data_IF_051994941045
#
_entry.id   IF_051994941045
#
_cell.length_a   1.000
_cell.length_b   1.000
_cell.length_c   1.000
_cell.angle_alpha   90.00
_cell.angle_beta   90.00
_cell.angle_gamma   90.00
#
_symmetry.space_group_name_H-M   'P 1'
#
loop_
_entity.id
_entity.type
_entity.pdbx_description
1 polymer ?
#
# COMPACT_ATOMS: atom_id res chain seq x y z
N UNK A 1 1.18 6.21 -7.34
CA UNK A 1 0.90 7.39 -6.34
C UNK A 1 0.49 6.48 -5.29
N UNK A 2 1.59 6.98 -4.26
CA UNK A 2 1.51 6.36 -2.70
C UNK A 2 1.51 7.99 -1.57
N UNK A 3 0.26 7.29 -1.08
CA UNK A 3 -0.26 8.51 -0.14
C UNK A 3 0.00 7.65 1.62
N UNK A 4 0.85 8.54 2.68
CA UNK A 4 1.12 8.10 4.02
C UNK A 4 -0.02 9.00 5.05
N UNK A 5 -0.99 8.51 5.64
CA UNK A 5 -1.95 9.33 6.07
C UNK A 5 -1.49 9.04 7.54
N UNK A 6 -1.83 9.89 8.86
CA UNK A 6 -1.59 9.28 9.62
C UNK A 6 -3.17 9.84 11.16
N UNK A 7 -3.32 9.30 12.47
CA UNK A 7 -4.22 9.71 12.96
C UNK A 7 -3.47 9.21 14.30
N UNK A 8 -4.63 9.80 15.61
CA UNK A 8 -3.47 9.47 16.41
C UNK A 8 -3.66 7.94 16.85
N UNK A 9 -4.60 7.30 16.34
CA UNK A 9 -4.39 5.58 16.57
C UNK A 9 -3.87 4.77 15.46
N UNK A 10 -3.92 5.60 14.54
CA UNK A 10 -3.40 4.41 12.74
C UNK A 10 -2.37 5.17 12.28
N UNK A 11 -1.83 4.47 11.36
CA UNK A 11 -1.02 5.04 10.08
C UNK A 11 -2.11 4.15 8.54
N UNK A 12 -2.55 5.72 8.12
CA UNK A 12 -2.98 4.50 6.70
C UNK A 12 -2.23 4.70 5.33
N UNK A 13 -2.21 3.94 4.61
CA UNK A 13 -0.90 3.82 3.40
C UNK A 13 -2.29 3.62 2.84
N UNK A 14 -2.11 4.67 1.31
CA UNK A 14 -3.16 4.36 -0.06
C UNK A 14 -2.18 4.20 -0.96
N UNK A 15 -2.15 3.34 -2.03
CA UNK A 15 -1.47 2.84 -2.95
C UNK A 15 -2.44 2.58 -4.33
N UNK A 16 -2.32 3.42 -5.41
CA UNK A 16 -2.74 3.12 -6.35
C UNK A 16 -2.45 1.70 -6.92
N UNK A 17 -3.28 0.93 -7.51
CA UNK A 17 -2.76 -0.33 -8.10
C UNK A 17 -4.07 -0.48 -9.28
N UNK A 18 -4.24 0.23 -10.01
CA UNK A 18 -5.43 -0.30 -10.73
C UNK A 18 -4.75 -1.38 -11.97
N UNK A 19 -5.76 -2.28 -11.69
CA UNK A 19 -5.59 -3.51 -12.91
C UNK A 19 -5.28 -4.54 -12.29
N UNK A 20 -4.77 -4.34 -10.79
CA UNK A 20 -3.79 -5.08 -9.90
C UNK A 20 -5.34 -6.16 -9.53
N UNK A 21 -5.22 -7.57 -9.13
CA UNK A 21 -5.69 -8.57 -8.62
C UNK A 21 -5.19 -8.55 -7.26
N UNK A 22 -5.91 -8.72 -6.11
CA UNK A 22 -6.00 -9.32 -4.83
C UNK A 22 -5.09 -10.21 -4.59
N UNK A 23 -5.42 -11.60 -5.45
CA UNK A 23 -4.53 -12.44 -4.99
C UNK A 23 -2.76 -12.33 -6.05
N UNK A 24 -2.92 -11.03 -6.51
CA UNK A 24 -1.27 -10.70 -7.16
C UNK A 24 -0.53 -9.92 -6.35
N UNK A 25 -1.38 -9.46 -5.19
CA UNK A 25 -0.93 -8.55 -4.42
C UNK A 25 -0.36 -9.24 -3.14
N UNK A 26 1.15 -8.32 -2.36
CA UNK A 26 1.74 -9.54 -1.46
C UNK A 26 1.91 -8.03 -0.39
N UNK A 27 1.66 -8.14 1.19
CA UNK A 27 1.99 -7.49 1.80
C UNK A 27 2.91 -7.99 3.29
N UNK A 28 3.75 -7.52 3.08
CA UNK A 28 4.57 -7.74 4.53
C UNK A 28 5.13 -6.64 5.13
N UNK A 29 5.25 -7.17 6.62
CA UNK A 29 6.12 -6.12 7.64
C UNK A 29 6.93 -6.60 7.98
N UNK A 30 8.29 -6.13 8.24
CA UNK A 30 9.35 -6.55 9.23
C UNK A 30 10.36 -5.18 9.48
N UNK A 31 10.92 -5.79 10.24
CA UNK A 31 11.53 -4.31 10.89
C UNK A 31 10.74 -2.47 10.85
N UNK A 32 9.66 -3.03 11.57
CA UNK A 32 9.00 -1.50 10.97
C UNK A 32 8.87 -1.02 9.54
N UNK A 33 8.96 -1.85 8.86
CA UNK A 33 9.18 -1.67 7.24
C UNK A 33 7.76 -2.13 6.56
N UNK A 34 7.27 -1.68 5.83
CA UNK A 34 5.62 -2.42 5.30
C UNK A 34 6.43 -2.60 3.61
N UNK A 35 6.37 -4.00 3.39
CA UNK A 35 6.60 -3.49 1.56
C UNK A 35 5.15 -4.32 1.16
N UNK A 36 5.47 -3.65 -0.12
CA UNK A 36 3.98 -4.09 -1.07
C UNK A 36 4.48 -4.28 -2.35
N UNK A 37 4.37 -6.07 -2.52
CA UNK A 37 4.98 -6.73 -3.98
C UNK A 37 3.54 -6.76 -5.18
N UNK A 38 3.16 -6.45 -6.29
CA UNK A 38 2.33 -6.61 -6.97
C UNK A 38 3.23 -6.93 -8.51
N UNK A 39 1.97 -7.51 -8.81
CA UNK A 39 2.59 -7.92 -10.61
C UNK A 39 0.94 -7.54 -11.36
N UNK A 40 1.16 -6.55 -12.44
CA UNK A 40 -0.38 -6.53 -13.15
C UNK A 40 0.15 -7.04 -14.85
N UNK A 41 -1.05 -7.54 -14.64
CA UNK A 41 -0.74 -7.95 -16.17
C UNK A 41 -2.37 -7.61 -17.15
N UNK A 42 -1.51 -7.19 -18.32
CA UNK A 42 -2.75 -5.98 -18.92
C UNK A 42 -2.14 -6.97 -20.54
N UNK A 43 -3.72 -7.12 -21.11
CA UNK A 43 -3.70 -7.65 -22.23
C UNK A 43 -4.27 -6.54 -23.25
N UNK A 44 -3.69 -6.14 -24.21
CA UNK A 44 -4.16 -5.17 -25.11
C UNK A 44 -4.54 -6.21 -26.37
N UNK A 45 -5.47 -5.99 -26.75
CA UNK A 45 -5.96 -6.30 -28.52
C UNK A 45 -6.21 -5.35 -29.15
N UNK A 46 -5.37 -5.06 -30.54
CA UNK A 46 -5.64 -4.12 -31.53
C UNK A 46 -6.71 -4.76 -32.77
N UNK A 47 -7.64 -3.76 -32.40
CA UNK A 47 -8.76 -4.17 -33.63
C UNK A 47 -8.35 -3.68 -34.75
N UNK A 48 -8.52 -4.28 -36.31
CA UNK A 48 -8.47 -4.15 -37.90
C UNK A 48 -7.31 -4.99 -37.99
N UNK A 49 -6.07 -4.58 -39.12
CA UNK A 49 -5.62 -5.60 -39.74
C UNK A 49 -4.75 -6.45 -38.73
N UNK A 50 -4.80 -6.59 -37.37
CA UNK A 50 -3.98 -7.41 -36.63
C UNK A 50 -4.89 -8.12 -35.84
N UNK A 51 -5.67 -8.92 -36.30
CA UNK A 51 -6.73 -10.23 -35.25
C UNK A 51 -5.68 -10.54 -34.71
N UNK A 52 -4.39 -10.61 -34.76
CA UNK A 52 -3.84 -12.12 -34.25
C UNK A 52 -2.68 -11.34 -33.54
N UNK A 53 -2.52 -10.35 -32.86
CA UNK A 53 -1.34 -9.48 -32.54
C UNK A 53 -2.69 -9.02 -31.06
N UNK A 54 -1.94 -10.25 -29.93
CA UNK A 54 -2.60 -10.16 -28.29
C UNK A 54 -1.30 -9.10 -27.95
N UNK A 55 -1.40 -8.18 -27.35
CA UNK A 55 0.15 -7.71 -26.22
C UNK A 55 -0.15 -8.25 -25.06
N UNK A 56 0.62 -8.18 -24.05
CA UNK A 56 0.41 -8.46 -22.66
C UNK A 56 0.94 -8.00 -22.48
N UNK A 57 1.23 -7.27 -21.14
CA UNK A 57 2.07 -6.09 -20.45
C UNK A 57 2.13 -6.54 -19.76
N UNK A 58 2.85 -6.75 -18.61
CA UNK A 58 3.55 -7.46 -17.45
C UNK A 58 4.48 -5.92 -16.97
N UNK A 59 3.64 -5.54 -15.67
CA UNK A 59 4.03 -4.56 -14.68
C UNK A 59 4.18 -5.40 -13.10
N UNK A 60 5.59 -5.11 -12.80
CA UNK A 60 5.79 -5.65 -11.62
C UNK A 60 6.26 -4.26 -10.67
N UNK A 61 5.73 -4.39 -9.32
CA UNK A 61 6.07 -3.30 -8.40
C UNK A 61 6.15 -3.78 -7.02
N UNK A 62 7.10 -2.71 -6.51
CA UNK A 62 7.45 -3.77 -5.38
C UNK A 62 8.05 -1.99 -4.46
N UNK A 63 6.93 -2.00 -3.27
CA UNK A 63 7.25 -0.68 -2.64
C UNK A 63 7.63 -0.82 -1.05
N UNK A 64 8.80 -0.14 -0.72
CA UNK A 64 9.22 -0.55 0.79
C UNK A 64 8.70 0.72 1.97
N UNK A 65 8.42 0.72 2.69
CA UNK A 65 7.84 1.98 3.18
C UNK A 65 8.48 1.93 4.59
N UNK A 66 9.11 2.48 5.11
CA UNK A 66 10.08 2.62 6.25
C UNK A 66 8.40 3.38 7.27
N UNK A 67 7.92 3.31 8.21
CA UNK A 67 6.89 3.45 9.36
C UNK A 67 7.74 4.59 10.30
N UNK A 68 6.58 5.80 9.94
CA UNK A 68 7.21 6.82 11.41
C UNK A 68 6.78 6.28 12.69
N UNK A 69 6.43 5.36 12.83
CA UNK A 69 6.27 5.21 14.53
C UNK A 69 6.46 3.41 14.33
N UNK A 70 6.03 2.82 15.55
CA UNK A 70 6.10 1.54 15.63
C UNK A 70 4.18 0.99 15.68
N UNK A 71 4.15 0.01 15.19
CA UNK A 71 2.98 -0.46 14.86
C UNK A 71 2.23 -1.61 15.27
N UNK A 72 0.99 -2.30 15.78
CA UNK A 72 0.91 -3.87 16.35
C UNK A 72 0.63 -4.50 15.16
N UNK A 73 1.23 -5.54 14.40
CA UNK A 73 1.55 -5.89 14.01
C UNK A 73 0.43 -7.30 14.04
N UNK A 74 -0.82 -7.21 15.03
CA UNK A 74 -1.73 -8.14 15.00
C UNK A 74 -2.79 -7.51 14.33
N UNK A 75 -2.69 -5.87 14.64
CA UNK A 75 -3.67 -4.85 14.21
C UNK A 75 -3.40 -4.15 12.88
N UNK A 76 -3.84 -5.12 11.63
CA UNK A 76 -3.38 -4.49 10.34
C UNK A 76 -4.99 -4.77 9.32
N UNK A 77 -5.12 -4.27 9.02
CA UNK A 77 -6.18 -4.30 7.59
C UNK A 77 -5.92 -4.02 6.37
N UNK A 78 -5.72 -4.63 5.58
CA UNK A 78 -5.57 -4.45 3.69
C UNK A 78 -7.01 -4.92 3.19
N UNK A 79 -6.80 -3.60 2.74
CA UNK A 79 -8.68 -3.55 1.55
C UNK A 79 -7.77 -2.96 0.42
N UNK A 80 -8.89 -3.75 -0.66
CA UNK A 80 -8.37 -3.40 -2.43
C UNK A 80 -9.73 -3.26 -2.78
N UNK A 81 -10.27 -2.02 -3.20
CA UNK A 81 -11.15 -1.52 -3.79
C UNK A 81 -11.06 -0.69 -4.97
N UNK A 82 -11.56 -0.56 -6.24
CA UNK A 82 -11.68 0.43 -6.75
C UNK A 82 -10.13 0.98 -7.64
N UNK A 83 -9.09 -0.31 -7.77
CA UNK A 83 -7.97 -0.19 -7.71
C UNK A 83 -7.22 0.79 -7.01
N UNK A 84 -7.66 0.86 -5.76
CA UNK A 84 -6.65 1.63 -4.50
C UNK A 84 -6.67 0.47 -3.45
N UNK A 85 -5.53 -0.31 -3.47
CA UNK A 85 -5.01 -0.35 -1.96
C UNK A 85 -5.29 0.51 -0.77
N UNK A 86 -5.48 0.11 0.38
CA UNK A 86 -5.29 0.91 1.67
C UNK A 86 -5.10 -0.29 2.53
N UNK A 87 -3.77 0.24 3.28
CA UNK A 87 -3.45 -0.47 4.52
C UNK A 87 -3.89 0.50 5.73
N UNK A 88 -4.57 -0.37 6.83
CA UNK A 88 -4.36 0.31 8.00
C UNK A 88 -3.89 -0.18 9.27
N UNK A 89 -2.88 0.09 9.58
CA UNK A 89 -1.90 -0.15 10.57
C UNK A 89 -2.04 0.82 11.67
N UNK A 90 -2.44 -0.21 12.72
CA UNK A 90 -2.93 0.20 14.14
C UNK A 90 -1.40 0.73 15.05
N UNK A 91 -1.59 1.89 15.24
CA UNK A 91 -0.17 1.73 16.23
C UNK A 91 -0.44 1.34 18.00
N UNK A 92 0.97 1.32 17.90
CA UNK A 92 1.11 -0.07 19.13
C UNK A 92 0.88 1.31 20.20
N UNK A 93 0.61 0.30 21.43
CA UNK A 93 0.10 1.25 22.66
C UNK A 93 1.69 2.37 23.22
N UNK A 94 2.87 1.17 22.90
CA UNK A 94 4.52 2.24 23.12
C UNK A 94 4.47 3.47 22.43
N UNK A 95 3.39 2.93 20.72
CA UNK A 95 4.24 4.30 20.06
C UNK A 95 3.17 5.47 20.38
N UNK A 96 1.90 5.01 20.92
CA UNK A 96 0.66 5.96 21.47
C UNK A 96 1.46 6.70 22.56
N UNK A 97 2.02 6.23 23.68
CA UNK A 97 2.52 6.54 24.84
C UNK A 97 3.78 7.37 24.24
N UNK A 98 4.71 7.37 23.46
CA UNK A 98 5.75 8.27 23.22
C UNK A 98 5.33 9.36 22.33
N UNK A 99 4.06 10.01 22.02
CA UNK A 99 3.66 11.32 21.42
C UNK A 99 3.98 12.10 22.46
N UNK A 100 4.24 13.39 22.40
CA UNK A 100 4.31 14.20 22.68
C UNK A 100 3.40 15.67 22.34
N UNK A 101 2.59 16.14 23.02
CA UNK A 101 2.46 17.38 21.91
C UNK A 101 3.32 18.39 23.10
N UNK A 102 3.77 19.39 21.56
CA UNK A 102 4.86 20.39 22.15
C UNK A 102 4.19 21.51 22.21
N UNK A 103 4.41 22.29 23.38
CA UNK A 103 3.69 23.75 23.44
C UNK A 103 4.68 24.82 22.42
N UNK A 104 3.88 25.92 21.69
CA UNK A 104 4.33 27.28 21.20
C UNK A 104 4.43 27.91 22.14
N UNK A 105 5.87 28.34 22.34
CA UNK A 105 6.46 29.82 23.12
C UNK A 105 5.90 31.08 21.96
N UNK A 106 5.19 32.17 22.02
CA UNK A 106 5.13 32.94 21.57
C UNK A 106 6.23 34.62 21.98
#
# INVERSE_FOLDING_TARGET
NLDIGETNEELVVELDAPGVKREDIEITLGDNTLRIKGKRESQKEERGKSFYRSEREYGEFDRRIGLPCEVDANRIDAALKDGVLTVKLAKSAKAKEQERKIEIHT
#
